data_IF_417850151154
#
_entry.id   IF_417850151154
#
_cell.length_a   1.000
_cell.length_b   1.000
_cell.length_c   1.000
_cell.angle_alpha   90.00
_cell.angle_beta   90.00
_cell.angle_gamma   90.00
#
_symmetry.space_group_name_H-M   'P 1'
#
loop_
_entity.id
_entity.type
_entity.pdbx_description
1 polymer ?
#
# COMPACT_ATOMS: atom_id res chain seq x y z
N UNK A 1 17.27 1.64 2.27
CA UNK A 1 16.83 0.25 2.73
C UNK A 1 15.42 1.17 3.91
N UNK A 2 14.11 1.12 3.41
CA UNK A 2 13.09 0.89 4.03
C UNK A 2 13.08 0.47 5.46
N UNK A 3 12.93 1.09 6.76
CA UNK A 3 12.86 0.58 8.27
C UNK A 3 11.74 -0.85 8.19
N UNK A 4 12.22 -2.09 8.17
CA UNK A 4 10.46 -2.63 8.33
C UNK A 4 10.01 -2.51 9.76
N UNK A 5 9.12 -2.57 10.00
CA UNK A 5 7.75 -2.77 11.19
C UNK A 5 7.07 -3.90 11.13
N UNK A 6 6.67 -4.97 12.20
CA UNK A 6 5.89 -5.70 12.38
C UNK A 6 4.79 -5.37 13.26
N UNK A 7 4.70 -3.66 13.80
CA UNK A 7 3.00 -3.37 14.42
C UNK A 7 2.09 -4.47 13.41
N UNK A 8 1.49 -4.18 14.68
CA UNK A 8 0.21 -5.31 14.13
C UNK A 8 -0.51 -3.94 12.59
N UNK A 9 -0.81 -4.46 12.12
CA UNK A 9 -1.72 -3.20 11.15
C UNK A 9 -3.21 -3.19 11.62
N UNK A 10 -3.81 -3.97 12.67
CA UNK A 10 -5.20 -3.26 12.87
C UNK A 10 -4.63 -2.44 13.90
N UNK A 11 -3.80 -1.89 14.22
CA UNK A 11 -3.45 -1.05 15.49
C UNK A 11 -3.01 0.53 14.38
N UNK A 12 -2.91 0.48 13.36
CA UNK A 12 -2.74 1.96 12.42
C UNK A 12 -4.30 2.03 11.80
N UNK A 13 -4.97 3.42 12.04
CA UNK A 13 -6.11 3.69 11.29
C UNK A 13 -5.45 4.78 10.36
N UNK A 14 -6.40 5.11 9.47
CA UNK A 14 -6.36 6.15 8.30
C UNK A 14 -6.52 7.33 9.23
N UNK A 15 -7.12 7.77 10.18
CA UNK A 15 -6.95 9.04 11.06
C UNK A 15 -5.51 8.90 11.43
N UNK A 16 -4.44 8.26 11.83
CA UNK A 16 -3.06 7.77 12.52
C UNK A 16 -2.62 9.12 11.52
N UNK A 17 -3.09 8.96 10.30
CA UNK A 17 -2.12 10.36 8.93
C UNK A 17 -1.90 11.66 9.57
N UNK A 18 -1.04 12.32 9.20
CA UNK A 18 -1.31 13.67 9.54
C UNK A 18 -2.61 14.56 8.67
N UNK A 19 -2.02 14.44 7.39
CA UNK A 19 -2.54 14.42 6.45
C UNK A 19 -3.01 13.82 5.31
N UNK A 20 -3.49 14.01 4.06
CA UNK A 20 -3.93 13.40 2.75
C UNK A 20 -2.41 13.16 1.93
N UNK A 21 -1.42 13.78 2.02
CA UNK A 21 -0.56 14.15 1.70
C UNK A 21 0.60 12.38 2.29
N UNK A 22 0.60 12.73 3.48
CA UNK A 22 1.11 11.42 4.27
C UNK A 22 0.84 10.23 4.22
N UNK A 23 -0.81 10.11 3.93
CA UNK A 23 -1.62 8.46 3.95
C UNK A 23 -1.43 8.34 1.98
N UNK A 24 -1.31 9.39 1.69
CA UNK A 24 -1.17 8.69 -0.56
C UNK A 24 0.26 8.43 -0.14
N UNK A 25 0.94 9.38 0.30
CA UNK A 25 2.57 8.33 0.23
C UNK A 25 3.08 6.95 1.07
N UNK A 26 2.68 6.93 1.85
CA UNK A 26 2.30 5.64 2.73
C UNK A 26 1.58 4.30 1.91
N UNK A 27 1.01 4.99 0.48
CA UNK A 27 -0.10 4.21 -0.22
C UNK A 27 0.51 3.52 -1.82
N UNK A 28 0.27 2.49 -1.82
CA UNK A 28 0.86 1.84 -3.79
C UNK A 28 -0.10 2.81 -4.54
N UNK A 29 -1.37 2.74 -4.52
CA UNK A 29 -2.28 3.86 -5.68
C UNK A 29 -2.42 4.79 -5.08
N UNK A 30 -2.22 5.62 -6.01
CA UNK A 30 -2.74 7.25 -5.69
C UNK A 30 -2.81 7.72 -7.29
N UNK A 31 -4.51 7.86 -6.93
CA UNK A 31 -5.51 8.80 -7.93
C UNK A 31 -5.56 9.73 -8.11
N UNK A 32 -4.92 10.81 -7.46
CA UNK A 32 -5.15 11.98 -6.96
C UNK A 32 -4.41 12.66 -7.98
N UNK A 33 -5.07 13.75 -8.93
CA UNK A 33 -4.37 14.74 -9.77
C UNK A 33 -4.22 16.20 -9.08
N UNK A 34 -3.44 16.82 -10.07
CA UNK A 34 -3.26 18.18 -9.68
C UNK A 34 -2.12 17.90 -8.04
N UNK A 35 -1.67 19.24 -7.77
CA UNK A 35 -0.94 19.75 -7.17
C UNK A 35 -1.20 19.01 -5.31
N UNK A 36 -0.45 18.69 -4.93
CA UNK A 36 -0.35 17.94 -3.29
C UNK A 36 -1.22 18.48 -2.48
N UNK A 37 -1.18 19.77 -2.57
CA UNK A 37 -2.24 20.73 -1.41
C UNK A 37 -3.54 20.36 -1.71
N UNK A 38 -3.75 19.72 -3.10
CA UNK A 38 -5.70 19.34 -3.29
C UNK A 38 -5.78 17.91 -3.19
N UNK A 39 -4.56 16.99 -2.90
CA UNK A 39 -4.84 15.48 -2.91
C UNK A 39 -6.17 14.93 -1.36
N UNK A 40 -6.62 14.30 -1.70
CA UNK A 40 -7.73 13.61 -0.71
C UNK A 40 -7.01 12.12 -0.93
N UNK A 41 -7.29 11.83 1.21
CA UNK A 41 -6.58 10.24 1.37
C UNK A 41 -8.08 9.43 0.85
N UNK A 42 -8.87 10.06 0.40
CA UNK A 42 -9.84 8.74 -0.33
C UNK A 42 -9.64 7.92 -1.75
N UNK A 43 -8.48 8.89 -2.43
CA UNK A 43 -8.36 8.14 -4.00
C UNK A 43 -6.91 7.63 -3.87
N UNK A 44 -6.26 7.40 -1.85
CA UNK A 44 -5.45 6.79 -2.08
C UNK A 44 -5.59 5.53 -1.42
N UNK A 45 -4.82 4.25 -2.38
CA UNK A 45 -5.50 3.17 -1.84
C UNK A 45 -3.93 1.90 -1.49
N UNK A 46 -4.59 1.17 -0.56
CA UNK A 46 -3.12 -0.11 0.05
C UNK A 46 -2.22 1.04 0.47
N UNK A 47 -2.32 1.54 1.58
CA UNK A 47 -1.35 1.83 2.60
C UNK A 47 -0.14 0.70 3.25
N UNK A 48 0.57 0.66 2.75
CA UNK A 48 1.65 -0.11 3.31
C UNK A 48 2.75 0.18 4.33
N UNK A 49 2.76 1.38 4.66
CA UNK A 49 3.86 2.21 5.35
C UNK A 49 3.12 2.71 6.65
N UNK A 50 3.55 2.68 8.00
CA UNK A 50 3.44 3.54 8.49
C UNK A 50 3.34 5.36 8.70
N UNK A 51 2.87 5.40 9.12
CA UNK A 51 2.59 7.71 9.39
C UNK A 51 3.46 7.69 9.56
N UNK A 52 3.53 8.99 8.81
CA UNK A 52 4.75 10.11 9.65
C UNK A 52 5.09 9.98 10.66
N UNK A 53 4.77 10.64 11.65
CA UNK A 53 4.22 10.48 13.15
C UNK A 53 4.67 9.28 13.80
N UNK A 54 4.67 7.90 13.30
CA UNK A 54 5.54 6.98 13.66
C UNK A 54 6.91 6.04 13.00
N UNK A 55 7.51 7.42 12.19
CA UNK A 55 8.78 7.06 11.43
C UNK A 55 8.42 6.65 10.04
N UNK A 56 7.00 6.21 9.61
CA UNK A 56 7.17 5.84 7.82
C UNK A 56 7.91 4.18 7.49
N UNK A 57 7.46 3.67 9.01
CA UNK A 57 8.14 2.33 8.53
C UNK A 57 7.46 1.15 7.27
N UNK A 58 8.03 0.49 6.85
CA UNK A 58 7.55 -0.30 5.62
C UNK A 58 6.69 -1.38 7.03
N UNK A 59 5.60 -1.60 6.55
CA UNK A 59 4.64 -2.65 7.77
C UNK A 59 4.59 -3.51 6.87
N UNK A 60 5.52 -4.62 7.31
CA UNK A 60 5.41 -6.67 7.07
C UNK A 60 3.92 -6.48 7.03
N UNK A 61 2.88 -6.63 7.52
CA UNK A 61 1.31 -6.51 7.76
C UNK A 61 0.83 -6.25 7.10
N UNK A 62 1.22 -5.14 6.68
CA UNK A 62 0.65 -3.89 5.69
C UNK A 62 0.21 -4.45 4.52
N UNK A 63 1.76 -5.04 3.93
CA UNK A 63 1.77 -5.61 2.57
C UNK A 63 1.28 -6.87 2.36
N UNK A 64 1.02 -7.66 3.37
CA UNK A 64 0.04 -8.61 3.44
C UNK A 64 -1.26 -8.50 3.42
N UNK A 65 -1.97 -7.08 3.89
CA UNK A 65 -2.70 -7.17 3.64
C UNK A 65 -3.19 -6.50 2.73
N UNK A 66 -2.38 -5.41 2.13
CA UNK A 66 -2.63 -4.82 0.64
C UNK A 66 -2.91 -5.58 -0.38
N UNK A 67 -2.06 -6.82 -0.37
CA UNK A 67 -1.54 -8.25 -1.40
C UNK A 67 -3.05 -8.71 -1.34
N UNK A 68 -3.48 -9.27 -0.27
CA UNK A 68 -4.69 -9.86 0.09
C UNK A 68 -6.01 -9.05 -0.45
N UNK A 69 -5.75 -7.81 0.03
CA UNK A 69 -7.41 -7.11 -0.84
C UNK A 69 -6.58 -6.74 -2.04
N UNK A 70 -5.82 -6.74 -2.73
CA UNK A 70 -5.64 -6.73 -4.50
C UNK A 70 -5.74 -7.86 -5.33
N UNK A 71 -5.71 -9.06 -4.07
CA UNK A 71 -6.34 -10.37 -5.02
C UNK A 71 -7.53 -10.67 -4.70
N UNK A 72 -8.63 -9.42 -4.12
CA UNK A 72 -10.07 -9.25 -4.06
C UNK A 72 -10.20 -9.70 -2.93
N UNK A 73 -9.64 -9.68 -1.79
CA UNK A 73 -9.99 -9.94 -0.17
C UNK A 73 -10.87 -8.44 0.31
N UNK A 74 -12.17 -8.53 0.74
CA UNK A 74 -12.38 -7.61 1.21
C UNK A 74 -13.32 -6.88 0.46
N UNK A 75 -13.88 -7.38 -0.73
CA UNK A 75 -14.76 -6.93 -2.24
C UNK A 75 -13.54 -6.37 -2.72
N UNK A 76 -11.93 -6.43 -2.53
CA UNK A 76 -11.19 -5.81 -3.63
C UNK A 76 -10.58 -4.36 -3.52
N UNK A 77 -9.96 -3.54 -4.29
CA UNK A 77 -9.53 -2.59 -4.48
C UNK A 77 -10.35 -1.17 -5.61
N UNK A 78 -11.34 -1.18 -5.12
CA UNK A 78 -11.15 0.43 -6.36
C UNK A 78 -10.62 0.79 -6.89
N UNK A 79 -10.19 0.39 -8.38
CA UNK A 79 -8.58 1.56 -8.96
C UNK A 79 -9.16 1.10 -10.37
N UNK A 80 -8.47 1.44 -11.04
CA UNK A 80 -8.44 1.16 -12.60
C UNK A 80 -7.28 0.08 -12.76
N UNK A 81 -7.56 -1.26 -13.79
CA UNK A 81 -6.96 -1.92 -14.06
C UNK A 81 -5.18 -1.90 -13.94
N UNK A 82 -4.71 -0.86 -14.41
CA UNK A 82 -3.35 0.09 -14.88
C UNK A 82 -2.67 0.02 -13.57
N UNK A 83 -3.52 0.84 -12.60
CA UNK A 83 -3.45 1.04 -11.19
C UNK A 83 -2.91 -0.34 -10.33
N UNK A 84 -4.48 -1.03 -10.63
CA UNK A 84 -3.84 -2.56 -9.82
C UNK A 84 -2.51 -3.41 -10.25
N UNK A 85 -2.07 -3.09 -11.60
CA UNK A 85 -1.22 -3.69 -12.33
C UNK A 85 -0.51 -3.11 -11.50
N UNK A 86 0.17 -1.76 -11.59
CA UNK A 86 1.63 -1.60 -10.92
C UNK A 86 1.39 -1.59 -9.73
N UNK A 87 0.40 -1.46 -8.48
CA UNK A 87 0.82 -1.98 -7.51
C UNK A 87 1.11 -3.25 -7.15
N UNK A 88 0.66 -4.36 -7.78
CA UNK A 88 1.33 -5.45 -8.15
C UNK A 88 2.57 -5.85 -8.07
N UNK A 89 3.14 -5.22 -8.91
CA UNK A 89 4.18 -4.74 -9.19
C UNK A 89 5.28 -4.31 -8.41
N UNK A 90 4.85 -3.18 -7.52
CA UNK A 90 5.26 -2.79 -6.15
C UNK A 90 5.51 -3.59 -4.87
N UNK A 91 4.34 -4.14 -4.40
CA UNK A 91 4.30 -5.35 -3.39
C UNK A 91 5.14 -6.95 -4.14
N UNK A 92 5.31 -7.19 -5.15
CA UNK A 92 6.43 -7.97 -5.71
C UNK A 92 7.97 -7.66 -4.99
N UNK A 93 7.85 -6.02 -5.03
CA UNK A 93 9.38 -5.79 -5.23
C UNK A 93 9.42 -6.03 -3.49
N UNK A 94 8.39 -5.25 -2.72
CA UNK A 94 8.12 -5.31 -1.43
C UNK A 94 8.26 -6.56 -0.52
N UNK A 95 7.71 -7.55 -1.13
CA UNK A 95 8.02 -9.14 -0.54
C UNK A 95 9.39 -9.10 -0.31
N UNK A 96 10.31 -9.29 -1.93
CA UNK A 96 11.85 -9.31 -1.72
C UNK A 96 12.32 -8.61 -0.86
N UNK A 97 11.78 -7.14 -0.57
CA UNK A 97 12.56 -6.17 0.33
C UNK A 97 12.64 -6.72 2.05
N UNK A 98 11.14 -7.56 2.10
CA UNK A 98 10.93 -8.15 3.37
C UNK A 98 11.58 -9.69 3.63
N UNK A 99 12.23 -10.20 2.21
CA UNK A 99 12.62 -11.23 2.57
C UNK A 99 11.75 -12.85 2.42
N UNK A 100 10.41 -12.50 1.39
CA UNK A 100 9.53 -13.26 1.65
C UNK A 100 9.06 -13.23 0.10
N UNK A 101 8.35 -15.10 -0.32
CA UNK A 101 7.74 -14.72 -1.71
C UNK A 101 6.63 -13.89 -1.61
N UNK A 102 6.47 -13.51 -2.74
CA UNK A 102 5.18 -12.91 -3.35
C UNK A 102 4.05 -13.93 -3.60
N UNK A 103 2.83 -13.70 -3.65
CA UNK A 103 1.79 -14.56 -3.92
C UNK A 103 1.26 -14.82 -4.99
N UNK A 104 1.18 -16.17 -6.26
CA UNK A 104 1.36 -16.27 -7.47
C UNK A 104 0.24 -15.46 -7.87
N UNK A 105 -1.15 -15.16 -7.03
CA UNK A 105 -2.30 -13.85 -7.29
C UNK A 105 -1.51 -12.92 -7.68
N UNK A 106 -0.42 -11.99 -6.78
CA UNK A 106 0.31 -10.76 -7.34
C UNK A 106 1.00 -10.94 -8.46
N UNK A 107 1.65 -12.30 -8.89
CA UNK A 107 2.77 -12.22 -9.95
C UNK A 107 1.98 -12.93 -11.54
N UNK A 108 0.69 -13.03 -11.40
CA UNK A 108 -0.40 -13.15 -12.60
C UNK A 108 -1.17 -11.94 -12.56
N UNK A 109 -1.67 -10.71 -11.21
CA UNK A 109 -1.65 -9.67 -11.75
C UNK A 109 -0.87 -8.85 -12.11
N UNK A 110 -0.13 -8.92 -12.02
CA UNK A 110 1.10 -7.98 -12.60
C UNK A 110 2.01 -8.51 -13.85
N UNK A 111 1.65 -9.42 -14.24
CA UNK A 111 1.66 -9.86 -15.90
C UNK A 111 2.92 -10.68 -16.09
N UNK A 112 3.87 -11.26 -14.84
CA UNK A 112 5.10 -11.56 -14.35
C UNK A 112 5.11 -13.26 -13.96
#
# INVERSE_FOLDING_TARGET
MAEISNRAWSSISESDYEDAVDFCEASLINLNQGPRREWTKANCKLPVYEPRSMGRRLNRNAVHAAAAVLAGARGGVDAPPDAKRQAARKLIRLYRELDEEPPESLKRLAGV
#
